data_IF_539829460427
#
_entry.id   IF_539829460427
#
_cell.length_a   1.000
_cell.length_b   1.000
_cell.length_c   1.000
_cell.angle_alpha   90.00
_cell.angle_beta   90.00
_cell.angle_gamma   90.00
#
_symmetry.space_group_name_H-M   'P 1'
#
loop_
_entity.id
_entity.type
_entity.pdbx_description
1 polymer ?
#
# COMPACT_ATOMS: atom_id res chain seq x y z
N UNK A 1 19.90 -12.36 -24.63
CA UNK A 1 19.54 -11.35 -23.42
C UNK A 1 20.62 -11.61 -22.71
N UNK A 2 21.74 -10.93 -21.64
CA UNK A 2 22.56 -11.21 -20.30
C UNK A 2 21.21 -10.20 -19.57
N UNK A 3 20.56 -10.73 -19.05
CA UNK A 3 19.60 -9.72 -17.63
C UNK A 3 20.59 -9.89 -16.91
N UNK A 4 21.30 -8.24 -16.39
CA UNK A 4 21.88 -8.20 -15.24
C UNK A 4 21.26 -8.14 -13.89
N UNK A 5 21.98 -8.06 -12.81
CA UNK A 5 21.12 -8.78 -11.63
C UNK A 5 20.14 -7.16 -11.15
N UNK A 6 19.12 -7.10 -10.70
CA UNK A 6 18.78 -5.92 -9.76
C UNK A 6 18.60 -6.03 -8.30
N UNK A 7 18.82 -5.38 -8.07
CA UNK A 7 19.52 -4.77 -6.53
C UNK A 7 18.29 -3.57 -5.74
N UNK A 8 17.65 -3.62 -5.05
CA UNK A 8 16.96 -2.91 -4.04
C UNK A 8 17.28 -2.55 -2.97
N UNK A 9 17.49 -1.44 -2.21
CA UNK A 9 17.91 -0.98 -1.29
C UNK A 9 17.10 -0.37 -0.66
N UNK A 10 16.44 -0.59 1.35
CA UNK A 10 16.14 0.24 1.52
C UNK A 10 16.45 0.43 3.16
N UNK A 11 17.37 1.32 3.53
CA UNK A 11 17.89 1.79 4.45
C UNK A 11 18.95 0.44 5.18
N UNK A 12 18.38 -0.63 6.36
CA UNK A 12 18.57 -1.58 6.43
C UNK A 12 18.42 -2.81 5.93
N UNK A 13 17.28 -3.66 4.57
CA UNK A 13 17.17 -4.42 3.93
C UNK A 13 17.29 -4.08 2.51
N UNK A 14 17.98 -5.16 2.00
CA UNK A 14 18.51 -5.79 0.84
C UNK A 14 17.91 -6.34 -0.07
N UNK A 15 17.19 -6.22 -1.25
CA UNK A 15 16.89 -7.48 -1.90
C UNK A 15 17.16 -7.58 -3.26
N UNK A 16 17.75 -8.62 -3.70
CA UNK A 16 18.61 -9.37 -4.95
C UNK A 16 17.34 -9.85 -5.83
N UNK A 17 17.11 -9.97 -7.37
CA UNK A 17 16.07 -10.12 -7.63
C UNK A 17 16.65 -10.74 -9.38
N UNK A 18 16.81 -11.94 -9.71
CA UNK A 18 17.26 -12.13 -11.16
C UNK A 18 16.21 -13.64 -11.36
N UNK A 19 16.38 -13.84 -12.96
CA UNK A 19 15.57 -14.79 -13.33
C UNK A 19 16.39 -16.48 -13.15
N UNK A 20 17.98 -16.15 -13.40
CA UNK A 20 18.46 -17.74 -12.91
C UNK A 20 18.51 -17.80 -11.61
N UNK A 21 18.39 -19.16 -11.19
CA UNK A 21 18.50 -19.67 -9.66
C UNK A 21 19.94 -19.49 -9.35
N UNK A 22 20.82 -20.27 -10.07
CA UNK A 22 22.14 -20.11 -9.37
C UNK A 22 22.79 -19.03 -9.65
N UNK A 23 22.86 -18.51 -11.22
CA UNK A 23 23.22 -16.83 -10.74
C UNK A 23 23.50 -15.86 -9.70
N UNK A 24 21.68 -16.22 -9.27
CA UNK A 24 21.28 -15.30 -8.02
C UNK A 24 22.08 -15.90 -7.14
N UNK A 25 21.81 -17.02 -6.58
CA UNK A 25 22.56 -17.83 -4.98
C UNK A 25 24.58 -17.25 -5.26
N UNK A 26 24.99 -17.18 -6.57
CA UNK A 26 26.05 -17.13 -6.20
C UNK A 26 26.50 -15.11 -6.36
N UNK A 27 25.79 -14.40 -6.98
CA UNK A 27 25.57 -12.71 -6.85
C UNK A 27 24.68 -12.77 -5.00
N UNK A 28 24.04 -13.39 -4.63
CA UNK A 28 23.78 -12.78 -3.49
C UNK A 28 25.23 -13.20 -2.23
N UNK A 29 25.64 -14.38 -2.59
CA UNK A 29 27.27 -14.99 -1.87
C UNK A 29 28.14 -13.66 -1.73
N UNK A 30 28.07 -13.11 -3.56
CA UNK A 30 29.29 -11.46 -3.40
C UNK A 30 28.94 -10.07 -2.83
N UNK A 31 27.79 -10.27 -2.58
CA UNK A 31 27.09 -9.07 -2.12
C UNK A 31 27.61 -9.11 -0.40
N UNK A 32 26.91 -10.57 -0.10
CA UNK A 32 27.24 -11.06 1.58
C UNK A 32 28.54 -10.44 1.66
N UNK A 33 29.24 -10.92 1.09
CA UNK A 33 31.35 -10.97 0.95
C UNK A 33 31.48 -9.81 1.17
N UNK A 34 31.04 -8.87 0.24
CA UNK A 34 31.24 -7.32 -0.37
C UNK A 34 30.91 -6.30 1.19
N UNK A 35 29.80 -6.78 2.02
CA UNK A 35 28.85 -6.29 2.59
C UNK A 35 29.84 -6.99 4.05
N UNK A 36 30.96 -7.74 4.61
CA UNK A 36 31.66 -8.09 5.19
C UNK A 36 32.49 -7.35 5.09
N UNK A 37 33.21 -7.16 4.07
CA UNK A 37 34.67 -7.08 3.72
C UNK A 37 34.20 -5.03 4.03
N UNK A 38 33.33 -4.40 3.67
CA UNK A 38 32.48 -2.75 4.47
C UNK A 38 31.99 -3.17 5.72
N UNK A 39 32.62 -3.68 6.48
CA UNK A 39 32.38 -4.21 7.72
C UNK A 39 30.71 -3.70 8.27
N UNK A 40 29.76 -4.33 7.34
CA UNK A 40 28.28 -4.42 7.78
C UNK A 40 27.90 -5.38 8.90
N UNK A 41 27.32 -5.18 9.60
CA UNK A 41 27.25 -6.64 10.35
C UNK A 41 25.91 -7.00 9.63
N UNK A 42 26.19 -8.37 9.36
CA UNK A 42 24.41 -8.77 8.44
C UNK A 42 24.09 -9.98 9.90
N UNK A 43 22.65 -9.56 9.86
CA UNK A 43 21.80 -10.89 10.69
C UNK A 43 21.27 -11.94 9.79
N UNK A 44 22.40 -13.09 10.00
CA UNK A 44 22.36 -14.08 9.24
C UNK A 44 20.97 -14.79 9.72
N UNK A 45 20.52 -15.13 10.86
CA UNK A 45 18.92 -15.32 11.12
C UNK A 45 17.91 -14.76 10.33
N UNK A 46 18.28 -13.63 10.24
CA UNK A 46 16.91 -13.10 9.36
C UNK A 46 16.89 -13.05 7.87
N UNK A 47 18.07 -13.33 7.64
CA UNK A 47 18.56 -13.14 6.15
C UNK A 47 17.90 -13.94 5.34
N UNK A 48 17.15 -14.39 4.21
CA UNK A 48 16.82 -15.17 3.29
C UNK A 48 17.86 -15.45 2.33
N UNK A 49 18.51 -15.85 2.39
CA UNK A 49 20.18 -16.05 1.38
C UNK A 49 19.97 -16.99 0.42
N UNK A 50 19.02 -18.03 0.29
CA UNK A 50 18.16 -18.90 -0.45
C UNK A 50 17.00 -18.48 -1.29
N UNK A 51 17.47 -18.37 -2.90
CA UNK A 51 16.45 -17.90 -4.21
C UNK A 51 15.34 -18.51 -3.70
N UNK A 52 13.96 -17.73 -3.49
CA UNK A 52 13.04 -18.08 -3.23
C UNK A 52 11.99 -17.11 -3.73
N UNK A 53 10.74 -17.22 -4.32
CA UNK A 53 9.88 -16.80 -5.12
C UNK A 53 8.41 -16.53 -4.52
N UNK A 54 8.59 -16.78 -2.54
CA UNK A 54 8.02 -16.06 -1.85
C UNK A 54 8.58 -15.50 -0.88
N UNK A 55 8.82 -14.12 -0.99
CA UNK A 55 9.93 -13.63 -0.05
C UNK A 55 8.98 -12.47 0.79
N UNK A 56 9.80 -12.26 1.86
CA UNK A 56 9.41 -10.84 3.11
C UNK A 56 10.21 -9.64 2.58
N UNK A 57 9.65 -8.52 2.53
CA UNK A 57 10.72 -7.42 2.00
C UNK A 57 9.43 -6.30 2.51
N UNK A 58 10.30 -5.37 3.42
CA UNK A 58 9.43 -4.23 3.63
C UNK A 58 8.27 -4.15 4.82
N UNK A 59 7.98 -5.72 5.26
CA UNK A 59 7.05 -5.74 5.82
C UNK A 59 5.67 -6.33 4.89
N UNK A 60 6.31 -6.85 3.57
CA UNK A 60 5.34 -7.54 2.97
C UNK A 60 5.71 -8.47 2.17
N UNK A 61 4.38 -9.13 2.09
CA UNK A 61 5.10 -11.01 1.63
C UNK A 61 4.39 -10.43 0.12
N UNK A 62 5.72 -10.83 -0.90
CA UNK A 62 6.11 -11.09 -2.08
C UNK A 62 5.58 -12.52 -2.65
N UNK A 63 4.50 -12.67 -3.61
CA UNK A 63 4.83 -13.39 -4.64
C UNK A 63 5.39 -13.15 -6.18
N UNK A 64 6.83 -13.08 -6.67
CA UNK A 64 7.17 -13.38 -7.55
C UNK A 64 6.90 -13.78 -8.66
N UNK A 65 6.33 -15.06 -8.52
CA UNK A 65 5.77 -15.62 -9.86
C UNK A 65 4.76 -15.36 -10.41
N UNK A 66 3.74 -14.62 -9.75
CA UNK A 66 2.26 -14.05 -10.16
C UNK A 66 2.62 -12.31 -10.04
N UNK A 67 3.88 -12.03 -9.97
CA UNK A 67 3.96 -10.22 -9.78
C UNK A 67 3.10 -9.55 -8.64
N UNK A 68 2.39 -10.22 -7.64
CA UNK A 68 1.36 -9.93 -6.60
C UNK A 68 2.55 -9.75 -4.77
N UNK A 69 1.78 -8.42 -4.31
CA UNK A 69 2.16 -8.42 -2.81
C UNK A 69 0.86 -7.99 -2.32
N UNK A 70 1.13 -8.93 -1.01
CA UNK A 70 0.15 -9.21 0.18
C UNK A 70 0.69 -8.54 1.58
N UNK A 71 -0.27 -8.38 2.30
CA UNK A 71 -0.01 -8.26 3.83
C UNK A 71 0.28 -9.03 4.31
N UNK A 72 1.26 -9.47 5.71
CA UNK A 72 1.62 -10.45 6.16
C UNK A 72 -0.27 -10.81 6.82
N UNK A 73 -0.17 -12.42 7.30
CA UNK A 73 -1.58 -12.29 8.08
C UNK A 73 -1.20 -11.27 9.42
N UNK A 74 -0.45 -11.58 10.42
CA UNK A 74 -0.42 -11.12 11.62
C UNK A 74 -0.50 -9.65 11.47
N UNK A 75 0.19 -9.14 10.78
CA UNK A 75 -0.24 -7.40 10.44
C UNK A 75 -1.29 -7.12 10.33
N UNK A 76 -2.05 -7.99 9.47
CA UNK A 76 -3.58 -7.54 8.76
C UNK A 76 -4.58 -8.22 10.10
N UNK A 77 -4.06 -8.81 10.87
CA UNK A 77 -5.16 -8.97 12.06
C UNK A 77 -4.73 -8.52 12.96
N UNK A 78 -3.94 -7.68 13.55
CA UNK A 78 -4.17 -6.14 13.96
C UNK A 78 -4.08 -5.41 13.91
N UNK A 79 -4.71 -4.61 12.09
CA UNK A 79 -4.78 -3.73 11.92
C UNK A 79 -6.13 -3.48 11.80
N UNK A 80 -6.48 -5.28 11.55
CA UNK A 80 -8.42 -5.42 11.72
C UNK A 80 -9.13 -5.14 13.27
N UNK A 81 -8.00 -5.71 14.09
CA UNK A 81 -8.95 -5.00 15.57
C UNK A 81 -8.75 -3.84 15.93
N UNK A 82 -7.74 -2.79 15.42
CA UNK A 82 -7.55 -1.40 15.71
C UNK A 82 -9.07 -0.40 14.51
N UNK A 83 -9.49 -1.13 13.73
CA UNK A 83 -10.37 -0.67 12.84
C UNK A 83 -11.52 -1.14 13.44
N UNK A 84 -11.65 -1.95 14.13
CA UNK A 84 -13.03 -2.41 15.00
C UNK A 84 -13.19 -1.56 15.94
N UNK A 85 -11.97 -1.50 17.03
CA UNK A 85 -11.84 -0.85 18.46
C UNK A 85 -12.49 0.89 17.82
N UNK A 86 -12.15 1.47 16.45
CA UNK A 86 -11.99 2.78 16.02
C UNK A 86 -13.01 2.55 15.52
N UNK A 87 -14.36 1.93 14.52
CA UNK A 87 -15.05 1.46 14.49
C UNK A 87 -16.17 1.37 15.75
N UNK A 88 -15.92 0.97 16.74
CA UNK A 88 -16.88 0.87 17.95
C UNK A 88 -16.79 2.21 18.62
N UNK A 89 -15.40 3.45 18.94
CA UNK A 89 -15.45 4.02 19.46
C UNK A 89 -16.37 5.46 18.51
N UNK A 90 -16.21 5.10 17.99
CA UNK A 90 -17.24 6.18 16.82
C UNK A 90 -18.54 6.27 16.86
N UNK A 91 -19.07 4.93 16.85
CA UNK A 91 -20.26 4.61 17.05
C UNK A 91 -20.55 5.13 18.81
N UNK A 92 -19.68 4.62 19.59
CA UNK A 92 -20.01 4.95 21.25
C UNK A 92 -20.00 6.19 21.71
N UNK A 93 -19.60 7.43 20.33
CA UNK A 93 -19.09 8.46 20.88
C UNK A 93 -17.93 9.12 21.86
N UNK A 94 -17.29 7.77 21.86
CA UNK A 94 -16.11 7.29 23.05
C UNK A 94 -14.99 8.81 22.23
N UNK A 95 -14.28 9.09 23.38
CA UNK A 95 -13.21 10.25 23.43
C UNK A 95 -12.14 9.46 22.98
N UNK A 96 -11.40 9.65 22.19
CA UNK A 96 -10.24 8.88 21.41
C UNK A 96 -8.65 9.33 21.63
N UNK A 97 -7.86 9.50 21.60
CA UNK A 97 -6.37 10.32 22.03
C UNK A 97 -6.10 10.37 20.83
N UNK A 98 -5.78 11.62 20.03
CA UNK A 98 -5.72 12.29 18.76
C UNK A 98 -4.89 11.33 18.51
N UNK A 99 -3.25 11.46 19.69
CA UNK A 99 -2.02 10.83 18.85
C UNK A 99 -2.45 9.11 18.77
N UNK A 100 -3.39 8.13 18.84
CA UNK A 100 -3.54 6.78 18.85
C UNK A 100 -4.69 7.09 17.08
N UNK A 101 -5.40 7.92 16.92
CA UNK A 101 -5.63 8.22 15.63
C UNK A 101 -4.62 8.42 14.79
N UNK A 102 -3.68 8.88 15.29
CA UNK A 102 -2.25 9.36 14.23
C UNK A 102 -1.88 8.10 13.94
N UNK A 103 -1.59 7.27 14.76
CA UNK A 103 -0.56 6.20 14.59
C UNK A 103 -1.63 5.11 13.99
N UNK A 104 -3.06 5.06 13.86
CA UNK A 104 -2.95 4.38 12.81
C UNK A 104 -3.36 4.86 11.61
N UNK A 105 -3.84 6.03 11.40
CA UNK A 105 -3.39 6.72 10.01
C UNK A 105 -2.20 6.51 9.47
N UNK A 106 -1.17 6.35 10.19
CA UNK A 106 0.16 6.11 9.94
C UNK A 106 0.35 4.74 9.45
N UNK A 107 -0.28 3.57 10.23
CA UNK A 107 -0.68 1.88 9.78
C UNK A 107 -1.42 2.29 9.24
N UNK A 108 -2.29 2.69 8.59
CA UNK A 108 -3.13 2.47 7.26
C UNK A 108 -2.32 3.46 6.18
N UNK A 109 -1.25 4.17 6.07
CA UNK A 109 -0.73 4.92 5.05
C UNK A 109 0.55 3.87 4.20
N UNK A 110 1.08 3.11 5.43
CA UNK A 110 1.93 1.97 4.85
C UNK A 110 1.26 1.28 3.82
N UNK A 111 0.52 0.82 3.77
CA UNK A 111 -0.53 -0.07 3.23
C UNK A 111 -1.27 1.00 1.97
N UNK A 112 -0.61 1.98 1.43
CA UNK A 112 -1.57 2.72 0.26
C UNK A 112 -0.77 2.05 -0.81
N UNK A 113 0.04 1.22 -0.69
CA UNK A 113 0.74 0.70 -2.00
C UNK A 113 -0.28 -0.21 -2.59
N UNK A 114 -1.37 -0.94 -2.33
CA UNK A 114 -2.27 -1.84 -2.41
C UNK A 114 -3.23 -0.82 -3.43
N UNK A 115 -3.80 0.43 -3.07
CA UNK A 115 -4.81 0.69 -3.53
C UNK A 115 -4.41 2.48 -3.98
N UNK A 116 -4.88 3.14 -4.49
CA UNK A 116 -4.69 4.15 -5.32
C UNK A 116 -6.25 5.12 -4.37
N UNK A 117 -7.49 4.04 -4.09
CA UNK A 117 -8.45 4.64 -3.46
C UNK A 117 -8.23 5.18 -2.01
N UNK A 118 -7.35 4.03 -1.41
CA UNK A 118 -7.16 4.16 -0.06
C UNK A 118 -6.66 5.64 0.25
N UNK A 119 -6.56 6.40 -0.25
CA UNK A 119 -5.90 7.50 -0.01
C UNK A 119 -7.10 8.59 0.39
N UNK A 120 -7.93 8.55 -0.37
CA UNK A 120 -9.14 9.65 -0.73
C UNK A 120 -10.02 8.95 1.06
N UNK A 121 -9.98 7.71 1.33
CA UNK A 121 -11.04 7.56 2.15
C UNK A 121 -10.11 7.75 3.54
N UNK A 122 -8.87 7.77 3.78
CA UNK A 122 -8.46 8.77 5.19
C UNK A 122 -8.74 9.80 5.27
N UNK A 123 -8.98 10.91 4.33
CA UNK A 123 -9.51 12.15 4.05
C UNK A 123 -10.27 12.81 5.58
N UNK A 124 -11.59 11.72 5.76
CA UNK A 124 -12.15 12.72 6.69
C UNK A 124 -11.82 12.41 8.06
N UNK A 125 -10.76 10.77 8.46
CA UNK A 125 -10.27 10.51 9.84
C UNK A 125 -8.89 11.96 9.73
N UNK A 126 -8.53 11.97 8.84
CA UNK A 126 -7.51 12.77 9.02
C UNK A 126 -7.66 14.01 9.04
N UNK A 127 -8.59 14.85 8.56
CA UNK A 127 -9.08 15.80 8.94
C UNK A 127 -9.60 16.47 9.59
N UNK A 128 -10.52 15.48 10.57
CA UNK A 128 -11.05 15.89 11.92
C UNK A 128 -10.13 15.51 12.77
N UNK A 129 -9.01 14.90 12.68
CA UNK A 129 -7.80 14.60 13.43
C UNK A 129 -7.22 15.96 13.74
N UNK A 130 -6.77 16.39 12.79
CA UNK A 130 -5.91 17.63 12.18
C UNK A 130 -7.02 19.01 12.76
N UNK A 131 -8.03 18.77 12.80
CA UNK A 131 -9.17 19.54 13.25
C UNK A 131 -8.80 20.02 14.74
N UNK A 132 -8.95 18.51 15.54
CA UNK A 132 -9.10 18.59 17.00
C UNK A 132 -7.29 18.66 17.23
N UNK A 133 -6.46 18.45 16.55
CA UNK A 133 -5.16 18.96 16.94
C UNK A 133 -4.89 20.29 17.27
N UNK A 134 -4.88 20.82 15.93
CA UNK A 134 -5.70 22.32 15.89
C UNK A 134 -5.35 23.33 16.88
N UNK A 135 -7.16 22.70 17.39
CA UNK A 135 -7.91 23.33 18.38
C UNK A 135 -7.38 23.17 19.85
N UNK A 136 -6.94 21.67 20.33
CA UNK A 136 -7.10 21.37 21.39
C UNK A 136 -5.88 20.96 21.75
N UNK A 137 -4.53 20.76 20.94
CA UNK A 137 -3.41 20.21 20.94
C UNK A 137 -3.12 18.96 20.85
N UNK A 138 -2.12 18.21 20.60
CA UNK A 138 -1.63 16.97 19.94
C UNK A 138 -1.85 15.31 20.87
N UNK A 139 -1.59 16.08 22.40
CA UNK A 139 -1.99 14.97 23.13
C UNK A 139 -3.26 14.61 24.13
N UNK A 140 -4.35 15.62 23.38
CA UNK A 140 -5.66 15.86 23.93
C UNK A 140 -6.36 14.66 23.44
N UNK A 141 -7.61 14.22 23.51
CA UNK A 141 -8.93 13.58 23.50
C UNK A 141 -9.68 14.41 21.79
N UNK A 142 -10.36 13.82 21.46
CA UNK A 142 -11.24 13.78 20.70
C UNK A 142 -12.40 13.04 20.16
N UNK A 143 -13.54 13.00 19.98
CA UNK A 143 -14.41 12.84 19.49
C UNK A 143 -14.68 12.86 18.08
N UNK A 144 -14.43 11.30 17.30
CA UNK A 144 -14.90 10.81 15.91
C UNK A 144 -16.47 11.35 15.45
N UNK A 145 -16.17 12.05 14.49
CA UNK A 145 -17.67 11.82 14.23
C UNK A 145 -18.13 10.71 12.97
N UNK A 146 -19.18 10.29 13.52
CA UNK A 146 -20.24 8.95 12.86
C UNK A 146 -20.05 8.95 11.09
N UNK A 147 -19.67 10.06 10.56
CA UNK A 147 -19.46 10.42 9.01
C UNK A 147 -17.98 9.51 8.33
N UNK A 148 -16.91 9.16 9.45
CA UNK A 148 -16.12 8.63 8.94
C UNK A 148 -16.67 7.12 9.12
N UNK A 149 -17.74 6.76 9.57
CA UNK A 149 -17.68 5.11 10.12
C UNK A 149 -17.72 4.12 8.36
N UNK A 150 -18.17 4.79 7.16
CA UNK A 150 -18.46 4.12 5.85
C UNK A 150 -17.06 3.95 5.45
N UNK A 151 -16.07 5.18 5.50
CA UNK A 151 -14.73 4.62 5.12
C UNK A 151 -13.81 3.88 6.21
N UNK A 152 -14.11 3.37 7.23
CA UNK A 152 -13.92 2.75 8.37
C UNK A 152 -14.80 1.13 7.83
N UNK A 153 -15.61 1.10 7.39
CA UNK A 153 -16.52 -0.16 7.12
C UNK A 153 -15.71 -0.81 5.85
N UNK A 154 -15.15 0.31 4.64
CA UNK A 154 -14.85 0.07 3.44
C UNK A 154 -13.38 -0.73 3.75
N UNK A 155 -12.57 0.27 4.78
CA UNK A 155 -11.22 -0.46 4.90
C UNK A 155 -11.07 -1.74 5.95
N UNK A 156 -12.23 -1.73 6.60
CA UNK A 156 -11.95 -3.21 6.86
C UNK A 156 -12.51 -4.51 6.19
N UNK A 157 -13.73 -4.01 5.13
CA UNK A 157 -14.12 -4.85 3.81
C UNK A 157 -13.01 -5.08 3.08
N UNK A 158 -12.03 -4.62 2.62
CA UNK A 158 -10.84 -4.42 2.27
C UNK A 158 -9.72 -5.84 2.60
N UNK A 159 -9.52 -4.88 4.05
CA UNK A 159 -9.05 -6.14 4.14
C UNK A 159 -8.90 -7.84 5.06
N UNK A 160 -10.36 -7.61 5.33
CA UNK A 160 -10.82 -9.02 4.97
C UNK A 160 -11.08 -9.91 3.68
N UNK A 161 -11.03 -9.24 2.82
CA UNK A 161 -11.21 -9.62 1.47
C UNK A 161 -9.04 -10.33 0.86
N UNK A 162 -8.44 -9.54 1.60
CA UNK A 162 -7.11 -9.58 1.44
C UNK A 162 -6.73 -9.87 0.10
N UNK A 163 -6.63 -9.38 -0.79
CA UNK A 163 -6.89 -9.75 -2.32
C UNK A 163 -5.11 -8.87 -2.60
N UNK A 164 -5.16 -9.51 -3.28
CA UNK A 164 -3.47 -9.60 -3.18
C UNK A 164 -3.71 -8.31 -4.41
N UNK A 165 -2.35 -7.25 -4.47
CA UNK A 165 -2.41 -6.15 -5.10
C UNK A 165 -1.12 -6.96 -6.38
N UNK A 166 -1.59 -6.09 -7.71
CA UNK A 166 -0.55 -6.57 -8.49
C UNK A 166 0.32 -5.57 -9.04
N UNK A 167 1.75 -5.77 -9.21
CA UNK A 167 2.54 -5.12 -9.11
C UNK A 167 3.42 -4.43 -10.49
N UNK A 168 2.79 -5.68 -11.54
CA UNK A 168 2.65 -5.28 -12.92
C UNK A 168 1.69 -4.87 -13.24
N UNK A 169 1.19 -3.10 -13.59
CA UNK A 169 0.30 -2.27 -14.32
C UNK A 169 0.41 -2.76 -15.50
N UNK A 170 -0.05 -3.90 -16.10
CA UNK A 170 -0.85 -4.03 -18.03
C UNK A 170 -1.65 -2.65 -18.51
N UNK A 171 -0.12 -1.97 -19.22
CA UNK A 171 -1.00 -0.93 -19.58
C UNK A 171 -1.82 -1.08 -20.28
N UNK A 172 -3.15 -0.40 -20.03
CA UNK A 172 -4.44 -0.56 -20.96
C UNK A 172 -4.09 -0.52 -22.18
N UNK A 173 -4.33 -0.96 -23.48
CA UNK A 173 -4.25 -1.29 -24.74
C UNK A 173 -5.50 -0.08 -25.37
N UNK A 174 -6.39 0.05 -24.49
CA UNK A 174 -7.37 1.11 -25.10
C UNK A 174 -8.00 1.90 -23.63
N UNK A 175 -7.60 3.16 -23.50
CA UNK A 175 -8.14 3.91 -22.10
C UNK A 175 -9.75 4.49 -22.66
N UNK A 176 -11.04 4.18 -22.00
CA UNK A 176 -12.42 5.19 -22.79
C UNK A 176 -12.09 6.11 -21.55
N UNK A 177 -12.19 7.41 -21.30
CA UNK A 177 -12.41 8.65 -20.46
C UNK A 177 -13.72 8.94 -20.46
N UNK A 178 -14.72 9.05 -19.90
CA UNK A 178 -15.98 9.86 -19.99
C UNK A 178 -16.27 10.45 -18.99
N UNK A 179 -16.43 11.78 -19.25
CA UNK A 179 -17.22 13.06 -18.75
C UNK A 179 -18.67 13.09 -18.37
N UNK A 180 -19.49 13.91 -17.68
CA UNK A 180 -21.23 14.04 -17.97
C UNK A 180 -21.60 14.79 -16.94
N UNK A 181 -22.10 16.08 -17.17
CA UNK A 181 -22.42 16.64 -16.96
C UNK A 181 -24.20 17.12 -17.05
N UNK A 182 -25.00 17.27 -16.06
CA UNK A 182 -25.82 17.27 -15.75
C UNK A 182 -27.27 17.56 -17.29
N UNK A 183 -26.35 18.37 -17.79
CA UNK A 183 -26.74 19.12 -19.77
C UNK A 183 -26.14 18.23 -20.80
N UNK A 184 -24.70 17.48 -20.57
CA UNK A 184 -24.32 16.80 -21.37
C UNK A 184 -23.40 15.79 -21.16
N UNK A 185 -22.63 15.31 -21.85
CA UNK A 185 -21.56 14.24 -22.10
C UNK A 185 -21.01 14.34 -23.07
N UNK A 186 -19.21 13.74 -22.32
CA UNK A 186 -17.96 13.60 -23.38
C UNK A 186 -17.53 11.89 -23.55
N UNK A 187 -17.16 11.44 -24.29
CA UNK A 187 -16.50 10.24 -23.89
C UNK A 187 -14.99 10.46 -25.26
N UNK A 188 -13.92 10.56 -24.50
CA UNK A 188 -12.91 9.97 -25.39
C UNK A 188 -12.41 8.65 -25.34
N UNK A 189 -11.42 7.74 -26.85
CA UNK A 189 -11.07 6.50 -26.51
C UNK A 189 -10.00 6.61 -27.18
N UNK A 190 -8.70 6.38 -26.29
CA UNK A 190 -7.46 6.43 -26.42
C UNK A 190 -6.70 5.23 -26.69
N UNK A 191 -5.85 5.02 -27.49
CA UNK A 191 -5.16 3.43 -27.35
C UNK A 191 -3.67 4.15 -27.62
N UNK A 192 -2.77 3.84 -26.68
CA UNK A 192 -1.74 3.65 -26.48
C UNK A 192 -0.86 5.57 -26.18
N UNK A 193 -1.75 6.10 -25.91
CA UNK A 193 -1.80 7.93 -25.86
C UNK A 193 -1.93 8.20 -27.03
N UNK A 194 -2.61 7.75 -27.71
CA UNK A 194 -2.84 8.27 -28.79
C UNK A 194 -4.75 8.50 -28.92
N UNK A 195 -5.20 9.42 -28.90
CA UNK A 195 -6.50 10.20 -29.56
C UNK A 195 -7.15 9.20 -30.61
N UNK A 196 -8.08 8.00 -30.71
CA UNK A 196 -8.75 7.40 -31.51
C UNK A 196 -10.10 7.92 -32.01
N UNK A 197 -11.08 8.00 -30.94
CA UNK A 197 -12.05 8.65 -30.95
C UNK A 197 -12.46 9.43 -30.28
N UNK A 198 -13.55 10.04 -30.76
CA UNK A 198 -14.29 11.11 -29.17
C UNK A 198 -15.36 11.45 -29.69
N UNK A 199 -16.50 11.46 -28.61
CA UNK A 199 -18.01 11.20 -28.98
C UNK A 199 -18.39 12.63 -27.31
N UNK A 200 -19.18 13.19 -27.68
CA UNK A 200 -20.05 14.36 -26.69
C UNK A 200 -21.54 14.29 -27.87
N UNK A 201 -22.16 14.88 -26.43
CA UNK A 201 -23.98 15.02 -26.17
C UNK A 201 -24.67 15.51 -25.47
N UNK A 202 -25.74 15.64 -25.96
CA UNK A 202 -26.54 16.64 -24.99
C UNK A 202 -27.43 15.15 -24.23
N UNK A 203 -28.25 15.84 -23.50
CA UNK A 203 -29.09 14.71 -23.27
C UNK A 203 -30.34 15.28 -23.40
#
# INVERSE_FOLDING_TARGET
MKTEIRIINYVDDILLLHQNKEYLKKMTQRVMDTLKYFRFAMNTEMSETEPNQIIIFLGWEWNLANATVRTKPKKRLLLLRDLYYMRRWIKTETEIAIKQTAKLIRKLNYLRLKSQEATLLLNIVDHQKAKAARLRGQNTTMTMNKTAIPDINWWIAKFRANIPAQLIQISPQMTMTTDAAPSRWGSTLDKELEMIAMAHGTW
#
